data_IF_326797299920
#
_entry.id   IF_326797299920
#
_cell.length_a   1.000
_cell.length_b   1.000
_cell.length_c   1.000
_cell.angle_alpha   90.00
_cell.angle_beta   90.00
_cell.angle_gamma   90.00
#
_symmetry.space_group_name_H-M   'P 1'
#
loop_
_entity.id
_entity.type
_entity.pdbx_description
1 polymer ?
#
# COMPACT_ATOMS: atom_id res chain seq x y z
N UNK A 1 -10.17 -10.00 -16.48
CA UNK A 1 -9.48 -9.77 -16.26
C UNK A 1 -8.66 -10.50 -15.16
N UNK A 2 -7.54 -11.76 -14.47
CA UNK A 2 -7.52 -12.33 -13.64
C UNK A 2 -6.65 -11.81 -12.97
N UNK A 3 -6.06 -10.27 -13.14
CA UNK A 3 -5.14 -9.33 -12.09
C UNK A 3 -5.07 -9.01 -10.90
N UNK A 4 -6.45 -9.19 -10.10
CA UNK A 4 -6.52 -8.84 -9.15
C UNK A 4 -6.62 -9.79 -7.84
N UNK A 5 -6.19 -11.15 -8.31
CA UNK A 5 -6.58 -12.28 -7.50
C UNK A 5 -7.16 -11.87 -6.37
N UNK A 6 -8.49 -12.13 -6.78
CA UNK A 6 -9.98 -11.91 -6.26
C UNK A 6 -11.06 -12.38 -7.06
N UNK A 7 -11.86 -13.47 -6.94
CA UNK A 7 -12.81 -13.97 -7.36
C UNK A 7 -14.68 -12.88 -7.50
N UNK A 8 -14.37 -11.71 -6.70
CA UNK A 8 -15.37 -11.03 -7.02
C UNK A 8 -14.94 -9.28 -7.71
N UNK A 9 -15.77 -8.34 -7.35
CA UNK A 9 -15.16 -7.03 -8.13
C UNK A 9 -15.66 -6.09 -6.73
N UNK A 10 -14.70 -5.18 -6.83
CA UNK A 10 -15.48 -3.78 -5.64
C UNK A 10 -15.42 -2.67 -6.96
N UNK A 11 -16.44 -1.69 -6.31
CA UNK A 11 -16.69 -0.58 -7.18
C UNK A 11 -17.23 0.24 -6.34
N UNK A 12 -15.70 1.68 -6.65
CA UNK A 12 -15.94 2.84 -5.69
C UNK A 12 -16.44 3.91 -7.05
N UNK A 13 -17.30 4.43 -6.53
CA UNK A 13 -17.66 6.13 -7.19
C UNK A 13 -17.58 6.96 -5.68
N UNK A 14 -16.70 7.90 -5.77
CA UNK A 14 -16.41 9.13 -4.96
C UNK A 14 -16.03 10.68 -5.65
N UNK A 15 -15.94 11.56 -4.74
CA UNK A 15 -15.59 12.88 -4.52
C UNK A 15 -14.63 12.91 -3.48
N UNK A 16 -13.61 13.70 -3.41
CA UNK A 16 -12.60 14.31 -2.63
C UNK A 16 -12.30 15.47 -3.37
N UNK A 17 -12.89 16.43 -1.97
CA UNK A 17 -11.99 18.11 -1.43
C UNK A 17 -11.12 17.97 -0.48
N UNK A 18 -9.94 19.18 -1.06
CA UNK A 18 -8.35 19.01 -0.09
C UNK A 18 -8.13 20.29 -0.37
N UNK A 19 -8.58 20.95 1.01
CA UNK A 19 -7.78 22.54 1.01
C UNK A 19 -5.97 21.97 1.94
N UNK A 20 -4.42 22.40 0.71
CA UNK A 20 -3.71 22.89 1.39
C UNK A 20 -3.37 23.84 2.14
N UNK A 21 -2.49 23.74 3.23
CA UNK A 21 -1.60 25.04 3.63
C UNK A 21 -0.17 24.84 3.60
N UNK A 22 0.73 25.92 3.65
CA UNK A 22 2.13 26.00 3.82
C UNK A 22 1.65 26.21 5.07
N UNK A 23 2.80 25.68 6.37
CA UNK A 23 2.42 25.77 7.56
C UNK A 23 4.14 26.23 7.71
N UNK A 24 5.12 26.26 6.37
CA UNK A 24 6.79 26.49 6.49
C UNK A 24 7.07 26.14 5.26
N UNK A 25 8.41 26.42 4.92
CA UNK A 25 8.94 26.50 3.66
C UNK A 25 8.85 24.42 3.63
N UNK A 26 9.32 23.66 5.09
CA UNK A 26 9.18 22.14 4.31
C UNK A 26 7.82 21.45 4.93
N UNK A 27 6.66 22.32 5.29
CA UNK A 27 5.86 21.57 5.68
C UNK A 27 4.66 22.08 5.71
N UNK A 28 3.95 20.76 5.32
CA UNK A 28 2.27 20.98 4.55
C UNK A 28 1.76 20.58 5.49
N UNK A 29 0.14 21.20 5.38
CA UNK A 29 -0.77 20.47 6.36
C UNK A 29 -1.69 20.41 5.52
N UNK A 30 -2.53 19.70 5.22
CA UNK A 30 -3.86 19.57 4.33
C UNK A 30 -4.68 18.95 4.90
N UNK A 31 -6.19 19.26 4.97
CA UNK A 31 -7.30 19.31 4.92
C UNK A 31 -7.78 18.57 3.75
N UNK A 32 -9.47 17.47 4.16
CA UNK A 32 -9.74 16.96 3.44
C UNK A 32 -11.09 16.49 3.96
N UNK A 33 -11.93 16.40 3.20
CA UNK A 33 -13.54 15.76 2.54
C UNK A 33 -13.31 14.76 1.73
N UNK A 34 -13.86 13.71 2.29
CA UNK A 34 -13.97 12.98 1.31
C UNK A 34 -15.33 11.67 1.29
N UNK A 35 -16.12 11.85 -0.39
CA UNK A 35 -17.60 11.11 0.23
C UNK A 35 -17.11 9.64 -1.08
N UNK A 36 -17.89 8.97 -0.59
CA UNK A 36 -17.57 7.16 -1.72
C UNK A 36 -18.93 6.39 -1.57
N UNK A 37 -19.54 5.88 -2.41
CA UNK A 37 -19.76 4.62 -2.38
C UNK A 37 -19.11 3.62 -3.07
N UNK A 38 -19.34 2.33 -2.74
CA UNK A 38 -18.63 1.33 -2.22
C UNK A 38 -19.16 0.07 -2.08
N UNK A 39 -19.18 -0.43 -2.82
CA UNK A 39 -20.35 -1.59 -3.44
C UNK A 39 -18.78 -2.83 -3.83
N UNK A 40 -19.35 -4.18 -3.12
CA UNK A 40 -18.60 -5.47 -3.32
C UNK A 40 -19.71 -5.90 -3.95
N UNK A 41 -19.38 -6.92 -5.39
CA UNK A 41 -20.40 -7.85 -5.78
C UNK A 41 -19.97 -8.88 -6.64
N UNK A 42 -20.67 -9.48 -6.98
CA UNK A 42 -20.49 -10.99 -7.37
C UNK A 42 -19.57 -11.93 -6.93
N UNK A 43 -20.03 -12.17 -5.32
CA UNK A 43 -19.36 -12.80 -4.13
C UNK A 43 -19.95 -14.82 -4.59
N UNK A 44 -19.03 -15.38 -4.67
CA UNK A 44 -19.51 -16.52 -5.46
C UNK A 44 -20.42 -16.82 -3.53
N UNK A 45 -20.95 -18.30 -3.53
CA UNK A 45 -21.49 -18.88 -2.15
C UNK A 45 -20.32 -19.85 -2.10
N UNK A 46 -19.31 -19.93 -2.34
CA UNK A 46 -18.27 -21.02 -2.25
C UNK A 46 -16.89 -19.75 -1.87
N UNK A 47 -17.01 -18.22 -1.20
CA UNK A 47 -15.98 -17.69 -0.70
C UNK A 47 -16.20 -17.57 0.55
N UNK A 48 -15.36 -17.00 0.68
CA UNK A 48 -15.01 -16.95 2.51
C UNK A 48 -16.37 -16.32 3.37
N UNK A 49 -17.32 -16.39 4.25
CA UNK A 49 -18.01 -15.88 4.93
C UNK A 49 -18.03 -14.62 5.41
N UNK A 50 -16.81 -14.56 5.41
CA UNK A 50 -15.91 -12.52 5.76
C UNK A 50 -16.64 -11.83 4.36
N UNK A 51 -16.17 -12.53 3.09
CA UNK A 51 -16.40 -12.00 1.65
C UNK A 51 -17.67 -11.47 1.54
N UNK A 52 -18.60 -12.84 1.63
CA UNK A 52 -19.93 -12.50 1.91
C UNK A 52 -20.59 -11.94 2.21
N UNK A 53 -20.54 -11.76 3.88
CA UNK A 53 -20.73 -10.53 4.70
C UNK A 53 -20.55 -9.21 4.32
N UNK A 54 -19.64 -8.81 3.66
CA UNK A 54 -19.89 -7.85 3.29
C UNK A 54 -20.30 -7.29 1.24
N UNK A 55 -20.77 -8.30 0.98
CA UNK A 55 -21.57 -8.00 -0.17
C UNK A 55 -22.54 -6.52 -0.01
N UNK A 56 -22.58 -6.25 -0.90
CA UNK A 56 -23.21 -5.03 -1.07
C UNK A 56 -22.58 -3.82 -1.08
N UNK A 57 -23.76 -2.13 -1.53
CA UNK A 57 -23.33 -0.80 -1.11
C UNK A 57 -23.10 -0.52 0.39
N UNK A 58 -22.23 0.26 0.33
CA UNK A 58 -22.20 1.25 1.49
C UNK A 58 -21.65 3.02 1.22
N UNK A 59 -22.23 3.51 2.16
CA UNK A 59 -21.68 4.95 1.55
C UNK A 59 -20.19 5.69 2.62
N UNK A 60 -19.43 5.56 2.54
CA UNK A 60 -18.24 6.16 3.31
C UNK A 60 -18.33 8.01 2.96
N UNK A 61 -18.39 8.30 4.30
CA UNK A 61 -18.23 10.10 4.42
C UNK A 61 -17.20 10.02 5.24
N UNK A 62 -16.34 10.96 5.32
CA UNK A 62 -15.10 11.25 5.84
C UNK A 62 -14.29 12.48 5.98
N UNK A 63 -13.97 13.21 7.32
CA UNK A 63 -13.36 14.38 7.43
C UNK A 63 -11.60 13.72 7.63
N UNK A 64 -10.83 14.49 7.26
CA UNK A 64 -9.20 13.93 7.46
C UNK A 64 -8.08 15.02 7.39
N UNK A 65 -7.22 14.95 8.05
CA UNK A 65 -5.89 15.79 7.80
C UNK A 65 -4.89 14.90 7.20
N UNK A 66 -4.07 15.52 6.39
CA UNK A 66 -2.48 14.97 6.42
C UNK A 66 -1.27 15.59 6.53
N UNK A 67 -0.33 15.96 7.38
CA UNK A 67 0.70 17.00 8.07
C UNK A 67 1.47 16.39 7.32
N UNK A 68 2.72 16.46 6.65
CA UNK A 68 3.87 16.55 6.00
C UNK A 68 4.77 17.59 6.38
N UNK A 69 6.47 16.88 6.76
CA UNK A 69 7.76 17.39 7.27
C UNK A 69 8.34 16.94 5.69
N UNK A 70 8.84 17.76 4.96
CA UNK A 70 9.79 17.12 3.91
C UNK A 70 10.88 18.17 4.08
N UNK A 71 11.81 17.92 4.76
CA UNK A 71 13.55 18.58 4.81
C UNK A 71 13.98 18.59 3.11
N UNK A 72 13.28 17.29 2.14
CA UNK A 72 14.43 17.35 1.03
C UNK A 72 14.19 18.21 0.00
N UNK A 73 13.44 18.95 0.14
CA UNK A 73 13.22 19.99 -0.94
C UNK A 73 13.79 21.02 -0.64
N UNK A 74 13.44 21.45 0.84
CA UNK A 74 14.00 22.70 1.33
C UNK A 74 15.54 22.54 2.67
N UNK A 75 15.96 21.56 3.08
CA UNK A 75 16.71 20.90 4.03
C UNK A 75 17.98 21.78 3.29
N UNK A 76 19.42 22.05 4.52
CA UNK A 76 20.25 22.95 4.59
C UNK A 76 20.77 21.98 3.77
N UNK A 77 21.01 20.45 4.17
CA UNK A 77 21.80 19.52 3.31
C UNK A 77 21.66 18.94 1.67
N UNK A 78 22.17 19.41 0.85
CA UNK A 78 21.67 18.77 -0.47
C UNK A 78 21.85 17.49 -0.43
N UNK A 79 22.63 17.37 0.29
CA UNK A 79 23.01 14.82 0.13
C UNK A 79 22.50 14.67 1.32
N UNK A 80 21.59 14.78 1.99
CA UNK A 80 20.48 14.26 3.24
C UNK A 80 19.48 14.70 3.49
N UNK A 81 18.33 14.03 3.01
CA UNK A 81 16.47 15.01 4.03
C UNK A 81 15.75 13.61 4.27
N UNK A 82 14.78 14.04 5.05
CA UNK A 82 13.58 13.18 5.86
C UNK A 82 12.34 13.48 5.06
N UNK A 83 11.78 12.83 4.46
CA UNK A 83 10.03 13.00 4.63
C UNK A 83 9.07 11.85 5.76
N UNK A 84 8.96 12.79 6.41
CA UNK A 84 7.68 12.45 7.60
C UNK A 84 6.26 12.62 6.71
N UNK A 85 5.20 11.63 7.18
CA UNK A 85 3.73 12.05 6.42
C UNK A 85 3.24 11.08 7.49
N UNK A 86 2.15 12.21 8.32
CA UNK A 86 1.18 11.52 9.37
C UNK A 86 -0.30 11.89 8.89
N UNK A 87 -0.93 10.71 8.49
CA UNK A 87 -2.30 10.92 8.26
C UNK A 87 -3.58 10.48 9.24
N UNK A 88 -4.92 11.19 9.32
CA UNK A 88 -6.22 10.51 9.92
C UNK A 88 -6.94 10.45 9.01
N UNK A 89 -8.35 9.80 8.85
CA UNK A 89 -9.71 9.92 8.47
C UNK A 89 -10.64 9.33 9.37
N UNK A 90 -11.47 10.42 9.61
CA UNK A 90 -12.40 9.93 10.62
C UNK A 90 -13.82 9.99 9.70
N UNK A 91 -14.09 8.76 9.58
CA UNK A 91 -15.64 8.32 8.65
C UNK A 91 -16.79 8.07 9.86
N UNK A 92 -17.77 8.66 9.39
CA UNK A 92 -19.04 8.72 10.06
C UNK A 92 -19.77 10.05 10.32
N UNK A 93 -18.76 11.17 9.49
CA UNK A 93 -19.54 12.49 9.22
C UNK A 93 -20.79 12.59 7.87
N UNK A 94 -21.75 11.23 8.80
CA UNK A 94 -22.37 11.04 7.42
C UNK A 94 -22.41 9.58 6.76
N UNK A 95 -22.81 8.77 6.22
CA UNK A 95 -22.89 7.29 5.92
C UNK A 95 -22.86 6.03 6.32
N UNK A 96 -22.91 5.13 5.97
CA UNK A 96 -23.04 4.03 6.27
C UNK A 96 -21.97 3.05 7.03
N UNK A 97 -20.68 3.77 7.52
CA UNK A 97 -19.33 3.76 8.14
C UNK A 97 -19.16 4.41 8.71
N UNK A 98 -18.64 3.67 9.90
CA UNK A 98 -17.85 4.72 10.90
C UNK A 98 -16.45 3.90 11.19
N UNK A 99 -15.11 5.09 11.38
CA UNK A 99 -13.87 4.77 11.29
C UNK A 99 -12.58 5.38 11.37
N UNK A 100 -11.84 4.84 11.89
CA UNK A 100 -10.32 5.52 12.11
C UNK A 100 -9.80 4.99 11.22
N UNK A 101 -8.64 5.73 10.73
CA UNK A 101 -7.81 5.18 9.56
C UNK A 101 -7.12 6.11 9.55
N UNK A 102 -5.77 5.63 10.21
CA UNK A 102 -4.30 6.25 10.54
C UNK A 102 -3.35 5.90 9.68
N UNK A 103 -2.70 6.87 8.85
CA UNK A 103 -1.05 6.43 8.03
C UNK A 103 -0.21 7.10 8.93
N UNK A 104 1.27 6.77 8.64
CA UNK A 104 1.76 7.15 9.01
C UNK A 104 3.38 6.73 7.88
N UNK A 105 4.23 7.42 7.43
CA UNK A 105 5.36 7.22 6.47
C UNK A 105 6.51 8.47 6.63
N UNK A 106 7.45 7.17 7.37
CA UNK A 106 8.70 8.19 7.18
C UNK A 106 10.17 7.57 5.46
N UNK A 107 10.71 8.18 5.14
CA UNK A 107 11.43 8.39 4.20
C UNK A 107 12.67 8.95 4.89
N UNK A 108 14.21 8.07 4.53
CA UNK A 108 15.24 8.94 4.80
C UNK A 108 15.78 8.79 4.04
N UNK A 109 16.35 9.80 3.24
CA UNK A 109 17.22 9.69 1.92
C UNK A 109 19.11 10.10 2.00
N UNK A 110 19.77 9.70 1.64
CA UNK A 110 21.46 10.32 1.09
C UNK A 110 21.93 9.86 0.19
N UNK A 111 22.73 11.04 -0.13
CA UNK A 111 23.70 10.51 -1.52
C UNK A 111 25.14 10.56 -0.77
N UNK A 112 25.57 9.32 -1.27
CA UNK A 112 26.78 8.89 -1.22
C UNK A 112 28.03 9.03 -2.14
N UNK A 113 29.16 8.53 -2.44
CA UNK A 113 30.31 8.66 -3.42
C UNK A 113 29.80 9.71 -4.75
N UNK A 114 30.02 11.04 -4.05
CA UNK A 114 30.11 12.06 -4.91
C UNK A 114 28.49 12.34 -5.49
N UNK A 115 27.75 12.03 -4.28
CA UNK A 115 26.11 11.87 -5.11
C UNK A 115 25.54 11.67 -6.21
N UNK A 116 26.92 10.69 -6.56
CA UNK A 116 26.21 9.84 -7.61
C UNK A 116 25.45 8.55 -7.07
N UNK A 117 25.41 7.79 -6.16
CA UNK A 117 25.00 6.78 -5.07
C UNK A 117 23.94 7.16 -4.50
N UNK A 118 22.38 7.06 -4.20
CA UNK A 118 21.40 7.54 -3.51
C UNK A 118 20.74 6.16 -2.91
N UNK A 119 20.81 6.28 -1.37
CA UNK A 119 20.32 5.33 -0.21
C UNK A 119 19.23 5.83 0.07
N UNK A 120 18.43 4.82 -0.05
CA UNK A 120 17.19 5.08 0.63
C UNK A 120 16.25 3.92 1.52
N UNK A 121 15.73 4.41 2.66
CA UNK A 121 14.84 3.44 3.89
C UNK A 121 13.72 4.37 3.99
N UNK A 122 12.72 3.69 3.26
CA UNK A 122 11.34 3.83 3.84
C UNK A 122 10.53 3.07 4.85
N UNK A 123 9.99 3.23 5.79
CA UNK A 123 8.91 2.86 7.09
C UNK A 123 7.46 3.28 6.81
N UNK A 124 6.81 3.08 6.72
CA UNK A 124 5.08 3.19 6.21
C UNK A 124 3.88 1.89 6.69
N UNK A 125 3.12 2.71 7.38
CA UNK A 125 2.29 1.74 8.08
C UNK A 125 1.08 2.45 8.48
N UNK A 126 -0.16 1.77 8.59
CA UNK A 126 -1.55 2.08 9.18
C UNK A 126 -2.07 0.79 9.60
N UNK A 127 -3.35 1.68 10.23
CA UNK A 127 -3.98 1.17 10.54
C UNK A 127 -5.50 1.55 10.68
N UNK A 128 -6.30 0.77 11.10
CA UNK A 128 -8.12 1.06 10.51
C UNK A 128 -8.65 0.43 11.92
N UNK A 129 -9.45 1.47 12.70
CA UNK A 129 -10.02 1.17 13.71
C UNK A 129 -11.68 1.26 13.38
N UNK A 130 -12.65 0.13 13.21
CA UNK A 130 -13.71 0.94 13.49
C UNK A 130 -14.16 0.77 14.44
N UNK A 131 -15.40 1.75 14.47
CA UNK A 131 -16.51 2.18 15.51
C UNK A 131 -17.98 1.98 15.36
N UNK A 132 -18.35 2.38 16.79
CA UNK A 132 -20.09 1.98 16.72
C UNK A 132 -20.40 0.69 16.67
N UNK A 133 -19.63 0.00 16.45
CA UNK A 133 -19.56 -1.93 16.49
C UNK A 133 -19.58 -2.35 15.12
N UNK A 134 -19.35 -1.07 14.16
CA UNK A 134 -18.87 -1.55 12.43
C UNK A 134 -17.77 -2.54 12.83
N UNK A 135 -17.55 -3.73 11.39
CA UNK A 135 -16.83 -4.45 10.84
C UNK A 135 -16.09 -3.86 9.86
N UNK A 136 -14.83 -3.69 9.67
CA UNK A 136 -14.12 -3.76 8.52
C UNK A 136 -14.31 -4.07 7.55
N UNK A 137 -14.97 -3.29 6.22
CA UNK A 137 -15.21 -4.08 4.73
C UNK A 137 -13.40 -4.07 3.96
N UNK A 138 -13.64 -5.36 3.19
CA UNK A 138 -12.18 -5.41 2.15
C UNK A 138 -12.30 -3.85 1.39
N UNK A 139 -13.12 -2.31 0.98
CA UNK A 139 -13.01 -1.71 0.63
C UNK A 139 -12.71 -0.70 0.83
N UNK A 140 -12.00 -0.89 2.95
CA UNK A 140 -11.54 -0.35 3.23
C UNK A 140 -10.12 -0.31 4.35
N UNK A 141 -10.51 -1.76 4.62
CA UNK A 141 -9.33 -2.69 4.59
C UNK A 141 -7.81 -2.14 3.84
N UNK A 142 -6.40 -2.56 4.47
CA UNK A 142 -5.50 -2.27 3.89
C UNK A 142 -4.89 -3.54 2.97
N UNK A 143 -4.69 -3.22 1.98
CA UNK A 143 -3.63 -4.40 0.77
C UNK A 143 -1.76 -3.77 0.57
N UNK A 144 -1.37 -4.93 0.60
CA UNK A 144 0.02 -4.12 0.43
C UNK A 144 0.06 -4.39 -1.08
N UNK A 145 0.56 -2.97 -1.55
CA UNK A 145 0.58 -2.88 -3.25
C UNK A 145 2.05 -3.45 -3.82
N UNK A 146 2.09 -3.36 -4.83
CA UNK A 146 3.38 -4.09 -5.60
C UNK A 146 4.61 -2.56 -5.14
N UNK A 147 3.97 -1.41 -4.91
CA UNK A 147 5.34 -0.84 -4.69
C UNK A 147 5.80 -0.99 -3.09
N UNK A 148 4.83 -1.42 -2.03
CA UNK A 148 5.05 -1.51 -0.70
C UNK A 148 5.64 -2.87 -0.47
N UNK A 149 5.48 -3.75 -1.28
CA UNK A 149 6.49 -4.93 -1.18
C UNK A 149 6.60 -5.77 -2.54
N UNK A 150 7.59 -5.30 -3.12
CA UNK A 150 8.15 -5.96 -4.25
C UNK A 150 8.12 -7.39 -4.46
N UNK A 151 7.93 -8.23 -5.26
CA UNK A 151 8.17 -9.92 -5.24
C UNK A 151 6.88 -10.49 -5.19
N UNK A 152 5.63 -9.43 -4.63
CA UNK A 152 4.58 -10.19 -4.73
C UNK A 152 3.12 -9.54 -5.14
N UNK A 153 2.26 -10.09 -5.84
CA UNK A 153 0.72 -9.68 -6.62
C UNK A 153 0.28 -8.89 -5.70
N UNK A 154 -0.36 -7.85 -5.96
CA UNK A 154 -1.82 -7.19 -5.62
C UNK A 154 -2.51 -8.34 -5.22
N UNK A 155 -2.95 -8.29 -3.53
CA UNK A 155 -4.13 -8.93 -2.90
C UNK A 155 -2.87 -10.40 -2.65
N UNK A 156 -1.43 -10.76 -3.00
CA UNK A 156 -0.91 -12.03 -3.17
C UNK A 156 -0.33 -12.45 -1.48
N UNK A 157 -0.69 -10.98 -0.32
CA UNK A 157 0.00 -11.00 0.59
C UNK A 157 -1.01 -10.81 1.72
N UNK A 158 -1.41 -11.49 2.67
CA UNK A 158 -2.28 -11.42 3.95
C UNK A 158 -2.83 -12.66 4.48
N UNK A 159 -3.60 -11.56 4.89
CA UNK A 159 -4.69 -13.04 5.83
C UNK A 159 -5.64 -13.57 4.85
N UNK A 160 -6.05 -15.01 4.77
CA UNK A 160 -6.34 -15.91 3.58
C UNK A 160 -7.61 -16.56 4.39
N UNK A 161 -8.78 -16.63 3.76
CA UNK A 161 -9.88 -18.21 4.38
C UNK A 161 -9.41 -19.33 3.69
N UNK A 162 -8.35 -20.18 3.87
CA UNK A 162 -7.74 -21.15 3.38
C UNK A 162 -9.03 -22.31 3.58
N UNK A 163 -10.10 -22.47 4.39
CA UNK A 163 -11.05 -23.03 3.76
C UNK A 163 -11.89 -22.82 3.04
N UNK A 164 -12.00 -21.81 2.40
CA UNK A 164 -12.96 -20.99 1.49
C UNK A 164 -12.55 -21.76 -0.01
N UNK A 165 -12.93 -21.72 -1.30
CA UNK A 165 -12.68 -22.65 -2.49
C UNK A 165 -11.64 -21.90 -2.85
N UNK A 166 -12.01 -20.30 -3.34
CA UNK A 166 -11.28 -19.57 -3.84
C UNK A 166 -9.93 -18.84 -2.67
N UNK A 167 -9.58 -19.13 -1.77
CA UNK A 167 -8.55 -18.38 -1.15
C UNK A 167 -8.73 -17.02 -0.78
N UNK A 168 -9.63 -16.30 -1.31
CA UNK A 168 -9.07 -14.82 -1.87
C UNK A 168 -8.30 -13.67 -0.64
N UNK A 169 -7.76 -12.64 -0.66
CA UNK A 169 -7.27 -12.60 0.28
C UNK A 169 -8.27 -11.37 0.76
N UNK A 170 -8.20 -11.17 1.96
CA UNK A 170 -9.41 -10.31 3.42
C UNK A 170 -8.81 -9.16 3.60
N UNK A 171 -7.43 -9.00 3.14
CA UNK A 171 -6.88 -7.81 3.52
C UNK A 171 -6.57 -7.94 5.27
N UNK A 172 -6.03 -6.30 5.46
CA UNK A 172 -6.16 -6.56 7.06
C UNK A 172 -6.39 -4.55 7.54
N UNK A 173 -6.53 -4.78 8.74
CA UNK A 173 -6.73 -3.38 9.22
C UNK A 173 -5.57 -3.27 10.07
N UNK A 174 -4.40 -3.52 9.55
CA UNK A 174 -2.79 -3.04 10.24
C UNK A 174 -1.80 -3.26 9.08
N UNK A 175 -1.19 -2.53 8.63
CA UNK A 175 -0.29 -3.10 7.68
C UNK A 175 1.19 -2.62 8.33
N UNK A 176 1.87 -3.31 7.77
CA UNK A 176 3.80 -2.12 7.37
C UNK A 176 4.23 -2.56 6.52
N UNK A 177 5.14 -1.34 5.94
CA UNK A 177 5.93 -1.83 5.22
C UNK A 177 7.65 -0.95 5.55
N UNK A 178 8.88 -2.07 5.41
CA UNK A 178 10.44 -1.23 5.43
C UNK A 178 10.50 -1.55 4.08
N UNK A 179 11.05 -0.87 3.65
CA UNK A 179 11.89 -0.83 1.98
C UNK A 179 13.17 -0.20 1.80
N UNK A 180 14.29 -0.64 1.72
CA UNK A 180 15.88 -0.29 1.64
C UNK A 180 16.30 -0.68 0.20
N UNK A 181 16.62 0.71 -0.44
CA UNK A 181 16.50 1.02 -2.05
C UNK A 181 18.50 1.68 -1.98
N UNK A 182 19.01 1.04 -3.15
CA UNK A 182 19.83 2.06 -3.56
C UNK A 182 19.82 2.05 -4.97
N UNK A 183 20.08 3.72 -5.52
CA UNK A 183 19.78 3.58 -6.97
C UNK A 183 21.05 4.03 -7.38
N UNK A 184 21.78 3.74 -8.25
CA UNK A 184 23.24 3.94 -8.71
C UNK A 184 23.13 4.19 -10.28
N UNK A 185 23.96 5.15 -10.78
CA UNK A 185 24.28 4.87 -11.94
C UNK A 185 24.65 3.53 -13.00
N UNK A 186 24.46 3.71 -14.20
CA UNK A 186 25.66 2.71 -14.78
C UNK A 186 26.21 2.83 -15.83
N UNK A 187 27.42 3.09 -15.83
CA UNK A 187 28.67 4.13 -16.44
C UNK A 187 28.59 4.02 -17.66
N UNK A 188 28.01 2.82 -18.64
CA UNK A 188 27.97 2.57 -20.01
C UNK A 188 26.99 2.97 -20.66
N UNK A 189 25.57 3.29 -19.82
CA UNK A 189 24.20 3.26 -20.07
C UNK A 189 23.59 4.31 -19.45
N UNK A 190 24.47 5.22 -18.87
CA UNK A 190 23.59 7.11 -18.91
C UNK A 190 23.62 7.83 -19.57
N UNK A 191 24.32 8.01 -20.88
CA UNK A 191 23.98 8.39 -22.20
C UNK A 191 22.49 8.11 -22.74
N UNK A 192 22.13 6.82 -22.57
CA UNK A 192 20.67 6.26 -23.36
C UNK A 192 19.65 6.80 -21.74
N UNK A 193 20.07 7.27 -20.65
CA UNK A 193 18.80 7.52 -19.71
C UNK A 193 18.69 6.33 -18.56
N UNK A 194 19.57 5.47 -18.75
CA UNK A 194 19.28 4.24 -18.04
C UNK A 194 20.04 4.51 -16.75
N UNK A 195 19.36 4.03 -15.67
CA UNK A 195 20.32 3.50 -13.99
C UNK A 195 20.05 2.12 -13.50
N UNK A 196 20.64 2.05 -12.46
CA UNK A 196 20.48 1.00 -11.58
C UNK A 196 19.88 0.78 -10.75
N UNK A 197 19.09 -0.07 -9.62
CA UNK A 197 18.55 -0.17 -8.17
C UNK A 197 19.13 -1.23 -8.07
N UNK A 198 18.88 -1.45 -6.42
CA UNK A 198 19.21 -2.50 -5.80
C UNK A 198 17.94 -2.20 -4.55
N UNK A 199 17.13 -3.50 -4.00
CA UNK A 199 15.84 -3.02 -3.39
C UNK A 199 16.07 -4.38 -2.32
N UNK A 200 15.70 -4.68 -0.87
CA UNK A 200 15.37 -5.04 -0.18
C UNK A 200 13.71 -4.52 0.45
N UNK A 201 12.72 -5.42 0.44
CA UNK A 201 11.32 -5.29 1.20
C UNK A 201 10.98 -5.81 1.57
N UNK A 202 10.40 -5.13 2.79
CA UNK A 202 9.75 -6.23 3.73
C UNK A 202 8.35 -5.96 4.05
N UNK A 203 7.37 -6.41 4.58
CA UNK A 203 5.54 -5.94 4.73
C UNK A 203 4.83 -6.85 5.30
N UNK A 204 4.20 -6.68 5.96
CA UNK A 204 3.09 -7.51 6.52
C UNK A 204 1.11 -7.11 6.71
N UNK A 205 0.30 -7.61 6.08
CA UNK A 205 -0.93 -7.32 6.79
C UNK A 205 -1.58 -7.81 7.56
N UNK A 206 -2.51 -7.43 8.34
CA UNK A 206 -2.71 -8.47 9.48
C UNK A 206 -3.62 -7.84 9.89
N UNK A 207 -4.47 -8.70 10.92
CA UNK A 207 -5.73 -8.07 12.01
C UNK A 207 -6.91 -8.27 11.23
N UNK A 208 -7.69 -8.64 11.36
CA UNK A 208 -9.58 -8.84 11.04
C UNK A 208 -10.66 -8.30 12.11
N UNK A 209 -11.55 -7.55 12.09
CA UNK A 209 -12.68 -7.24 13.27
C UNK A 209 -13.51 -9.13 13.22
N UNK A 210 -13.58 -9.95 12.16
CA UNK A 210 -13.69 -10.93 12.00
C UNK A 210 -12.79 -11.97 11.60
N UNK A 211 -12.73 -13.08 12.53
CA UNK A 211 -11.88 -14.31 11.95
C UNK A 211 -13.06 -15.44 11.48
N UNK A 212 -14.17 -15.25 11.44
CA UNK A 212 -15.04 -16.74 11.32
C UNK A 212 -14.38 -16.95 9.82
N UNK A 213 -14.10 -17.91 9.09
CA UNK A 213 -14.11 -18.40 7.80
C UNK A 213 -15.50 -19.27 7.63
N UNK A 214 -14.83 -19.95 6.06
CA UNK A 214 -15.34 -21.57 6.29
C UNK A 214 -14.95 -22.15 7.03
N UNK A 215 -15.77 -23.49 7.02
CA UNK A 215 -14.89 -24.74 7.24
C UNK A 215 -15.48 -25.01 9.30
N UNK A 216 -16.23 -23.38 9.58
CA UNK A 216 -16.59 -23.89 10.76
C UNK A 216 -15.93 -24.56 12.62
N UNK A 217 -15.03 -24.54 12.07
CA UNK A 217 -13.67 -25.43 13.84
C UNK A 217 -12.81 -24.47 13.42
N UNK A 218 -12.20 -23.84 12.34
CA UNK A 218 -11.37 -22.91 12.48
C UNK A 218 -11.20 -21.38 12.27
N UNK A 219 -10.53 -20.53 13.42
CA UNK A 219 -10.66 -19.31 12.91
C UNK A 219 -9.55 -19.15 11.50
N UNK A 220 -9.72 -17.98 10.67
CA UNK A 220 -8.97 -17.06 9.60
C UNK A 220 -7.98 -16.90 10.85
N UNK A 221 -5.99 -16.98 10.20
CA UNK A 221 -4.80 -16.52 10.67
C UNK A 221 -4.86 -15.34 10.37
N UNK A 222 -5.07 -14.33 10.78
CA UNK A 222 -4.94 -12.72 10.62
C UNK A 222 -3.99 -12.20 11.74
N UNK A 223 -3.16 -13.59 11.93
CA UNK A 223 -1.78 -12.63 13.04
C UNK A 223 -0.61 -12.23 12.44
N UNK A 224 0.27 -11.21 12.38
CA UNK A 224 1.37 -11.14 12.21
C UNK A 224 2.55 -11.48 11.35
N UNK A 225 2.37 -11.89 10.09
CA UNK A 225 3.63 -12.83 9.35
C UNK A 225 4.03 -11.67 8.49
N UNK A 226 5.62 -11.30 8.54
CA UNK A 226 6.29 -10.85 7.71
C UNK A 226 6.82 -11.67 6.45
N UNK A 227 6.68 -10.60 5.54
CA UNK A 227 7.19 -11.00 3.94
C UNK A 227 7.88 -10.51 3.36
N UNK A 228 9.12 -10.81 3.11
CA UNK A 228 10.03 -9.91 2.17
C UNK A 228 10.70 -10.41 0.95
N UNK A 229 11.09 -9.65 -0.23
CA UNK A 229 11.64 -9.62 -1.28
C UNK A 229 13.04 -8.94 -1.16
N UNK A 230 13.89 -9.65 -2.44
CA UNK A 230 14.86 -8.91 -2.71
C UNK A 230 15.07 -8.62 -4.04
N UNK A 231 15.87 -8.05 -4.76
CA UNK A 231 15.51 -7.38 -6.02
C UNK A 231 16.41 -6.54 -6.45
N UNK A 232 16.58 -6.23 -7.87
CA UNK A 232 16.94 -5.12 -8.86
C UNK A 232 15.96 -4.34 -9.54
N UNK A 233 16.21 -3.08 -9.71
CA UNK A 233 15.52 -2.32 -10.64
C UNK A 233 16.30 -1.78 -11.67
N UNK A 234 15.52 -1.45 -12.69
CA UNK A 234 16.15 -0.95 -13.90
C UNK A 234 15.25 0.31 -14.17
N UNK A 235 15.92 1.54 -14.06
CA UNK A 235 15.37 2.78 -14.34
C UNK A 235 15.68 2.82 -15.67
N UNK A 236 14.52 4.04 -16.05
CA UNK A 236 15.40 3.84 -18.33
C UNK A 236 14.09 5.31 -18.37
N UNK A 237 14.97 6.35 -18.44
CA UNK A 237 13.80 7.48 -19.11
C UNK A 237 14.28 7.68 -20.57
N UNK A 238 12.54 7.36 -20.76
CA UNK A 238 12.70 7.57 -21.96
C UNK A 238 11.36 8.90 -22.60
N UNK A 239 11.29 8.72 -23.54
CA UNK A 239 10.59 9.81 -24.02
C UNK A 239 9.29 10.21 -23.61
N UNK A 240 8.42 9.39 -22.99
CA UNK A 240 7.03 8.98 -22.87
C UNK A 240 6.94 9.08 -21.04
N UNK A 241 8.07 8.93 -20.96
CA UNK A 241 7.91 8.73 -19.52
C UNK A 241 8.89 7.96 -18.72
N UNK A 242 9.41 8.08 -17.24
CA UNK A 242 10.16 7.42 -16.82
C UNK A 242 9.51 6.06 -16.96
N UNK A 243 10.19 4.75 -17.39
CA UNK A 243 10.21 3.84 -16.87
C UNK A 243 10.70 2.46 -15.82
N UNK A 244 10.24 1.74 -15.23
CA UNK A 244 10.85 1.35 -14.10
C UNK A 244 10.44 -0.20 -14.10
N UNK A 245 11.47 -1.26 -14.42
CA UNK A 245 11.59 -2.51 -14.89
C UNK A 245 12.31 -3.00 -13.25
N UNK A 246 11.15 -3.77 -12.30
CA UNK A 246 11.51 -4.52 -11.29
C UNK A 246 11.80 -5.83 -11.54
N UNK A 247 13.12 -6.12 -11.08
CA UNK A 247 12.87 -7.98 -11.00
C UNK A 247 13.17 -8.61 -9.57
N UNK A 248 12.62 -8.85 -8.87
CA UNK A 248 12.93 -9.54 -7.89
C UNK A 248 12.66 -11.42 -7.26
N UNK A 249 13.17 -11.60 -6.48
CA UNK A 249 12.71 -13.04 -5.47
C UNK A 249 12.56 -12.48 -4.34
N UNK A 250 11.01 -13.46 -3.83
CA UNK A 250 10.56 -13.57 -2.29
C UNK A 250 11.52 -14.38 -1.10
N UNK A 251 12.21 -13.98 -0.52
CA UNK A 251 13.05 -14.86 0.12
C UNK A 251 12.25 -15.07 1.78
N UNK A 252 11.18 -14.30 1.68
CA UNK A 252 10.18 -15.26 3.48
C UNK A 252 8.55 -15.08 3.03
N UNK A 253 8.22 -15.57 2.90
CA UNK A 253 6.85 -16.24 1.67
C UNK A 253 6.15 -17.27 3.07
N UNK A 254 4.43 -17.18 2.98
CA UNK A 254 3.96 -18.17 3.04
C UNK A 254 2.87 -19.16 1.85
N UNK A 255 3.01 -20.31 1.82
CA UNK A 255 2.68 -21.41 0.88
C UNK A 255 1.35 -21.02 0.03
N UNK A 256 0.32 -19.97 0.40
CA UNK A 256 -0.56 -19.37 0.15
C UNK A 256 -0.47 -18.18 -0.70
N UNK A 257 1.29 -17.72 -0.58
CA UNK A 257 1.52 -16.05 -1.18
C UNK A 257 1.36 -16.24 -2.20
N UNK A 258 1.10 -14.62 -3.49
CA UNK A 258 1.12 -15.20 -4.85
C UNK A 258 2.33 -14.43 -5.35
N UNK A 259 3.38 -15.22 -5.95
CA UNK A 259 4.89 -14.34 -6.19
C UNK A 259 4.65 -14.15 -7.85
N UNK A 260 4.83 -12.41 -7.71
CA UNK A 260 5.25 -11.89 -8.63
C UNK A 260 6.61 -11.42 -9.05
N UNK A 261 7.23 -12.01 -9.74
CA UNK A 261 8.97 -11.71 -9.96
C UNK A 261 9.49 -10.84 -11.09
N UNK A 262 8.48 -10.14 -11.57
CA UNK A 262 8.76 -9.13 -12.49
C UNK A 262 7.68 -8.32 -12.69
N UNK A 263 7.89 -6.95 -12.36
CA UNK A 263 6.59 -6.07 -12.49
C UNK A 263 7.50 -4.73 -13.60
N UNK A 264 6.38 -3.95 -14.08
CA UNK A 264 7.30 -2.84 -14.91
C UNK A 264 6.44 -1.69 -14.28
N UNK A 265 6.78 -0.38 -13.77
CA UNK A 265 5.53 0.68 -13.57
C UNK A 265 6.11 1.81 -14.23
N UNK A 266 5.11 2.90 -14.97
CA UNK A 266 5.21 3.59 -15.81
C UNK A 266 4.72 4.54 -14.59
N UNK A 267 5.59 5.98 -14.10
CA UNK A 267 5.56 7.19 -13.89
C UNK A 267 5.68 7.95 -14.66
N UNK A 268 3.70 8.98 -14.97
CA UNK A 268 3.34 9.71 -15.70
C UNK A 268 3.78 10.90 -15.13
N UNK A 269 4.78 11.61 -15.64
CA UNK A 269 4.99 13.34 -14.98
C UNK A 269 3.84 14.05 -15.98
N UNK A 270 3.25 14.50 -14.91
CA UNK A 270 2.27 15.77 -15.45
C UNK A 270 2.69 17.08 -14.41
#
# INVERSE_FOLDING_TARGET
SDTNNAEFSTERLGGRVALGFAAGEDRRLQLRYEISQDEVLGVNSNSSPIIQAEEGTKVASSIGYTYTYDSRISGLNPNAGVLLSFGQDFAGVGGDVEYIKTTARAVAQTRVLNEEVTLRATLEGGNLSTLGGDVSRLTDRFFLSSRQLRGFDFRGVGPRDLDAVNEDALGGNNYVSARFEVDFPIGFAEDVGISGGLFLDAGTVWGLDNTNGAGGVGSVDDGFSLRSAIGFSLFWETPIGPLTFNFSRPIKDEPFDVPRNFDIAITARF
#
